data_IF_281202936932
#
_entry.id   IF_281202936932
#
_cell.length_a   1.000
_cell.length_b   1.000
_cell.length_c   1.000
_cell.angle_alpha   90.00
_cell.angle_beta   90.00
_cell.angle_gamma   90.00
#
_symmetry.space_group_name_H-M   'P 1'
#
loop_
_entity.id
_entity.type
_entity.pdbx_description
1 polymer ?
#
# COMPACT_ATOMS: atom_id res chain seq x y z
N UNK A 1 22.43 -38.15 -20.59
CA UNK A 1 21.69 -36.51 -20.36
C UNK A 1 22.19 -35.58 -20.01
N UNK A 2 22.73 -34.66 -20.09
CA UNK A 2 22.82 -33.21 -19.49
C UNK A 2 21.80 -32.63 -19.73
N UNK A 3 21.72 -32.02 -17.80
CA UNK A 3 20.65 -31.63 -17.81
C UNK A 3 20.70 -30.09 -18.69
N UNK A 4 19.96 -29.65 -18.93
CA UNK A 4 19.83 -28.10 -19.59
C UNK A 4 19.88 -27.28 -18.57
N UNK A 5 20.75 -25.73 -18.40
CA UNK A 5 20.37 -24.73 -17.27
C UNK A 5 19.04 -24.54 -16.78
N UNK A 6 18.24 -24.85 -16.18
CA UNK A 6 16.91 -24.54 -15.53
C UNK A 6 16.45 -23.28 -15.80
N UNK A 7 15.86 -23.01 -16.24
CA UNK A 7 15.28 -21.25 -16.44
C UNK A 7 14.97 -20.85 -14.99
N UNK A 8 15.71 -20.15 -14.30
CA UNK A 8 15.17 -19.65 -12.84
C UNK A 8 14.77 -18.15 -13.04
N UNK A 9 13.22 -18.53 -12.37
CA UNK A 9 12.31 -17.39 -12.22
C UNK A 9 13.10 -16.58 -10.89
N UNK A 10 14.05 -15.84 -10.76
CA UNK A 10 14.04 -15.01 -9.50
C UNK A 10 12.78 -14.05 -9.70
N UNK A 11 12.09 -13.84 -8.77
CA UNK A 11 11.10 -12.64 -8.24
C UNK A 11 11.33 -12.26 -7.14
N UNK A 12 11.89 -10.99 -7.03
CA UNK A 12 11.95 -10.05 -5.80
C UNK A 12 11.10 -9.24 -5.94
N UNK A 13 9.99 -9.03 -5.00
CA UNK A 13 8.92 -8.14 -4.98
C UNK A 13 8.79 -7.22 -3.67
N UNK A 14 9.89 -6.05 -3.53
CA UNK A 14 9.23 -4.79 -2.71
C UNK A 14 8.21 -4.29 -3.53
N UNK A 15 7.45 -3.73 -2.39
CA UNK A 15 6.39 -3.26 -2.65
C UNK A 15 6.57 -2.31 -4.01
N UNK A 16 7.59 -1.36 -3.96
CA UNK A 16 7.79 -0.49 -4.89
C UNK A 16 8.58 -1.25 -6.54
N UNK A 17 8.45 -2.49 -5.85
CA UNK A 17 9.30 -3.24 -7.54
C UNK A 17 8.33 -3.26 -8.37
N UNK A 18 7.10 -3.54 -8.50
CA UNK A 18 5.94 -3.62 -9.12
C UNK A 18 6.49 -1.82 -10.09
N UNK A 19 6.45 -0.77 -9.38
CA UNK A 19 6.90 0.49 -9.76
C UNK A 19 7.89 0.82 -10.54
N UNK A 20 9.20 0.10 -10.41
CA UNK A 20 10.35 -0.17 -10.74
C UNK A 20 10.34 -1.40 -12.06
N UNK A 21 9.20 -2.29 -12.09
CA UNK A 21 9.42 -2.76 -12.99
C UNK A 21 8.59 -2.13 -14.86
N UNK A 22 7.52 -1.37 -13.97
CA UNK A 22 7.09 -0.48 -15.05
C UNK A 22 7.54 0.62 -15.53
N UNK A 23 9.03 1.08 -14.66
CA UNK A 23 9.31 2.79 -15.06
C UNK A 23 10.72 2.78 -15.72
N UNK A 24 11.44 0.91 -15.33
CA UNK A 24 12.71 0.40 -16.42
C UNK A 24 12.34 -0.80 -16.53
N UNK A 25 12.64 -1.07 -17.74
CA UNK A 25 12.74 -2.01 -18.44
C UNK A 25 13.30 -3.10 -17.69
N UNK A 26 12.68 -4.79 -17.95
CA UNK A 26 12.37 -5.81 -17.72
C UNK A 26 14.74 -6.17 -17.52
N UNK A 27 15.44 -5.32 -18.22
CA UNK A 27 16.86 -5.81 -17.96
C UNK A 27 17.74 -4.59 -17.53
N UNK A 28 17.13 -3.35 -17.16
CA UNK A 28 17.74 -2.68 -16.18
C UNK A 28 17.74 -3.12 -14.91
N UNK A 29 16.18 -3.73 -14.56
CA UNK A 29 15.95 -3.99 -13.29
C UNK A 29 16.72 -5.88 -12.74
N UNK A 30 17.68 -6.56 -13.77
CA UNK A 30 18.23 -7.66 -13.54
C UNK A 30 19.71 -6.89 -12.71
N UNK A 31 19.99 -5.62 -13.49
CA UNK A 31 21.34 -5.45 -12.30
C UNK A 31 21.09 -4.91 -11.35
N UNK A 32 20.13 -4.18 -10.93
CA UNK A 32 20.46 -3.97 -9.81
C UNK A 32 19.45 -5.02 -8.64
N UNK A 33 18.79 -5.74 -9.15
CA UNK A 33 18.19 -7.16 -8.43
C UNK A 33 19.47 -8.15 -8.11
N UNK A 34 20.47 -8.19 -8.99
CA UNK A 34 21.77 -9.06 -9.50
C UNK A 34 22.88 -8.25 -8.22
N UNK A 35 22.73 -7.33 -7.98
CA UNK A 35 23.20 -6.22 -6.76
C UNK A 35 23.07 -6.35 -5.50
N UNK A 36 21.73 -6.31 -5.05
CA UNK A 36 20.79 -7.19 -3.68
C UNK A 36 21.05 -8.16 -3.43
N UNK A 37 20.84 -9.04 -4.91
CA UNK A 37 21.09 -10.77 -4.51
C UNK A 37 22.20 -11.30 -4.03
N UNK A 38 23.30 -10.69 -4.24
CA UNK A 38 24.72 -10.45 -4.42
C UNK A 38 24.95 -10.77 -2.51
N UNK A 39 24.41 -9.30 -2.32
CA UNK A 39 24.30 -8.74 -0.55
C UNK A 39 23.77 -10.33 -0.05
N UNK A 40 22.70 -10.51 -0.44
CA UNK A 40 21.67 -11.25 0.17
C UNK A 40 22.24 -12.95 0.30
N UNK A 41 23.19 -13.59 -0.63
CA UNK A 41 23.41 -15.19 -0.77
C UNK A 41 23.97 -15.61 -0.27
N UNK A 42 23.89 -14.86 1.10
CA UNK A 42 25.07 -15.60 2.29
C UNK A 42 23.96 -16.87 2.87
N UNK A 43 22.55 -16.92 2.93
CA UNK A 43 21.65 -17.79 3.06
C UNK A 43 20.69 -17.96 2.06
N UNK A 44 20.98 -18.19 0.66
CA UNK A 44 20.07 -19.04 0.34
C UNK A 44 19.91 -20.95 -0.07
N UNK A 45 19.04 -21.24 0.38
CA UNK A 45 19.33 -22.85 0.19
C UNK A 45 18.91 -22.97 -0.90
N UNK A 46 18.93 -24.22 -1.95
CA UNK A 46 18.68 -24.68 -3.16
C UNK A 46 16.94 -24.78 -3.23
N UNK A 47 16.61 -24.23 -3.15
CA UNK A 47 14.66 -23.38 -3.05
C UNK A 47 15.00 -22.23 -3.19
N UNK A 48 14.81 -20.90 -4.30
CA UNK A 48 14.91 -20.13 -4.74
C UNK A 48 13.64 -19.40 -4.46
N UNK A 49 13.10 -19.36 -4.08
CA UNK A 49 11.70 -18.18 -3.54
C UNK A 49 12.29 -17.09 -2.70
N UNK A 50 12.88 -15.73 -2.71
CA UNK A 50 13.07 -15.16 -1.94
C UNK A 50 12.20 -14.03 -2.07
N UNK A 51 11.23 -13.96 -0.93
CA UNK A 51 10.35 -13.14 -0.66
C UNK A 51 11.09 -12.09 -0.05
N UNK A 52 11.13 -10.42 -0.65
CA UNK A 52 12.01 -9.38 0.02
C UNK A 52 11.09 -8.86 1.65
N UNK A 53 9.35 -9.58 2.35
CA UNK A 53 9.31 -9.01 3.15
C UNK A 53 8.73 -10.67 4.14
N UNK A 54 9.37 -10.76 4.89
CA UNK A 54 9.20 -11.72 6.01
C UNK A 54 8.37 -11.39 6.57
N UNK A 55 7.20 -11.78 6.54
CA UNK A 55 6.12 -11.68 7.86
C UNK A 55 6.11 -12.97 8.18
N UNK A 56 5.52 -13.25 9.51
CA UNK A 56 5.36 -14.54 10.45
C UNK A 56 4.14 -15.42 9.20
N UNK A 57 4.37 -16.35 9.31
CA UNK A 57 3.08 -17.35 8.48
C UNK A 57 2.41 -17.39 8.74
N UNK A 58 1.03 -16.74 7.94
CA UNK A 58 0.13 -15.91 7.91
C UNK A 58 -0.84 -16.96 7.84
N UNK A 59 -1.32 -17.09 9.17
CA UNK A 59 -2.84 -18.47 8.82
C UNK A 59 -4.42 -18.22 8.59
N UNK A 60 -4.83 -19.22 8.09
CA UNK A 60 -6.04 -18.79 7.73
C UNK A 60 -7.14 -18.16 9.25
N UNK A 61 -6.78 -18.97 10.34
CA UNK A 61 -7.39 -18.20 11.51
C UNK A 61 -7.18 -16.66 11.55
N UNK A 62 -6.04 -16.03 10.78
CA UNK A 62 -5.84 -14.31 11.12
C UNK A 62 -6.72 -13.66 10.56
N UNK A 63 -7.55 -13.76 9.89
CA UNK A 63 -8.74 -13.25 8.86
C UNK A 63 -9.51 -13.72 9.44
N UNK A 64 -10.01 -13.33 10.61
CA UNK A 64 -11.86 -13.43 10.72
C UNK A 64 -12.78 -12.61 10.24
N UNK A 65 -13.47 -12.77 8.78
CA UNK A 65 -14.56 -11.38 8.62
C UNK A 65 -15.88 -11.01 9.78
N UNK A 66 -16.16 -12.06 10.47
CA UNK A 66 -17.12 -12.14 11.54
C UNK A 66 -16.61 -11.58 13.14
N UNK A 67 -15.47 -11.44 12.92
CA UNK A 67 -14.75 -11.29 13.98
C UNK A 67 -15.59 -9.79 14.91
N UNK A 68 -15.69 -10.13 16.09
CA UNK A 68 -16.09 -8.56 16.91
C UNK A 68 -14.54 -7.62 17.15
N UNK A 69 -14.49 -6.74 16.49
CA UNK A 69 -13.37 -5.49 16.64
C UNK A 69 -13.35 -5.08 18.05
N UNK A 70 -12.47 -4.74 18.64
CA UNK A 70 -12.50 -3.45 19.66
C UNK A 70 -11.89 -2.84 19.93
N UNK A 71 -11.01 -2.71 18.67
CA UNK A 71 -10.32 -1.18 18.18
C UNK A 71 -11.00 -0.67 16.98
N UNK A 72 -11.52 0.47 17.42
CA UNK A 72 -11.70 1.42 15.97
C UNK A 72 -10.87 1.31 14.61
N UNK A 73 -9.84 2.26 14.74
CA UNK A 73 -8.47 2.35 14.54
C UNK A 73 -7.14 2.00 14.65
N UNK A 74 -6.37 1.41 14.53
CA UNK A 74 -5.28 1.19 14.16
C UNK A 74 -3.98 1.58 13.74
N UNK A 75 -2.78 2.14 14.02
CA UNK A 75 -1.97 2.78 13.05
C UNK A 75 -0.55 1.91 14.09
N UNK A 76 0.57 1.10 13.11
CA UNK A 76 1.65 0.91 13.75
C UNK A 76 2.73 0.94 12.66
N UNK A 77 3.56 2.10 13.38
CA UNK A 77 4.83 1.88 12.86
C UNK A 77 5.52 3.49 12.61
N UNK A 78 7.06 3.81 12.25
CA UNK A 78 7.54 4.93 12.24
C UNK A 78 7.51 5.86 11.87
N UNK A 79 7.35 7.47 12.93
CA UNK A 79 6.86 8.22 12.58
C UNK A 79 8.12 9.04 13.17
N UNK A 80 8.87 9.86 11.94
CA UNK A 80 10.43 10.46 12.69
C UNK A 80 9.83 12.04 11.66
N UNK A 81 10.83 13.03 12.56
CA UNK A 81 10.30 14.67 11.58
C UNK A 81 11.71 14.40 10.29
N UNK A 82 12.37 13.81 10.36
CA UNK A 82 13.56 13.72 9.11
C UNK A 82 13.20 13.41 7.95
N UNK A 83 12.18 12.45 7.58
CA UNK A 83 11.92 12.50 6.48
C UNK A 83 10.48 12.92 5.99
N UNK A 84 10.42 13.97 4.72
CA UNK A 84 9.42 14.29 4.23
C UNK A 84 8.18 13.84 4.32
N UNK A 85 9.08 12.39 3.58
CA UNK A 85 7.52 11.38 3.07
C UNK A 85 6.60 11.14 4.52
N UNK A 86 7.33 11.29 5.65
CA UNK A 86 6.39 10.83 7.32
C UNK A 86 5.50 12.22 7.55
N UNK A 87 4.90 13.20 6.62
CA UNK A 87 4.39 14.29 7.29
C UNK A 87 3.19 13.70 7.74
N UNK A 88 2.33 13.13 7.41
CA UNK A 88 0.83 12.30 7.30
C UNK A 88 0.76 11.43 8.75
N UNK A 89 2.20 11.04 8.65
CA UNK A 89 1.98 10.32 9.80
C UNK A 89 2.59 10.81 11.27
N UNK A 90 3.22 12.23 11.18
CA UNK A 90 3.36 13.46 11.88
C UNK A 90 2.14 13.94 12.40
N UNK A 91 0.98 14.00 11.53
CA UNK A 91 -0.14 15.10 11.40
C UNK A 91 -1.23 13.54 12.31
N UNK A 92 -1.04 12.36 11.99
CA UNK A 92 -1.83 12.11 12.76
C UNK A 92 -1.26 11.63 14.18
N UNK A 93 -0.10 11.46 14.64
CA UNK A 93 0.15 11.49 16.53
C UNK A 93 0.23 13.21 16.76
N UNK A 94 0.49 14.45 15.69
CA UNK A 94 -0.32 15.64 16.10
C UNK A 94 -1.75 15.40 16.73
N UNK A 95 -2.69 15.17 16.35
CA UNK A 95 -3.91 15.13 16.28
C UNK A 95 -4.22 13.87 17.42
N UNK A 96 -3.47 13.24 17.67
CA UNK A 96 -3.89 12.29 19.12
C UNK A 96 -4.45 11.80 19.95
N UNK A 97 -4.81 13.21 20.59
CA UNK A 97 -5.77 13.72 21.73
C UNK A 97 -7.23 14.03 21.20
N UNK A 98 -7.46 13.93 19.70
CA UNK A 98 -8.79 14.34 19.47
C UNK A 98 -9.59 12.99 18.80
N UNK A 99 -8.23 11.78 18.48
CA UNK A 99 -8.83 10.67 17.82
C UNK A 99 -9.73 10.57 18.40
N UNK A 100 -10.81 9.43 17.35
CA UNK A 100 -12.11 9.01 18.07
C UNK A 100 -11.39 7.81 18.84
N UNK A 101 -12.59 7.14 19.60
CA UNK A 101 -12.65 6.69 21.01
C UNK A 101 -11.99 4.97 20.13
N UNK A 102 -11.29 4.19 21.10
CA UNK A 102 -10.55 2.99 21.10
C UNK A 102 -9.80 3.20 19.58
N UNK A 103 -8.89 4.55 19.50
CA UNK A 103 -7.85 4.25 18.13
C UNK A 103 -6.49 4.15 19.03
N UNK A 104 -5.72 2.96 18.53
CA UNK A 104 -4.48 2.74 18.98
C UNK A 104 -3.70 2.94 17.94
N UNK A 105 -2.44 3.45 18.73
CA UNK A 105 -0.96 4.44 17.70
C UNK A 105 0.00 3.71 18.18
N UNK A 106 0.86 3.38 17.29
CA UNK A 106 1.93 3.13 17.72
C UNK A 106 3.14 3.08 17.30
N UNK A 107 3.91 3.74 17.40
CA UNK A 107 5.79 4.50 16.70
C UNK A 107 6.53 3.35 17.19
N UNK A 108 6.67 3.03 16.01
CA UNK A 108 8.19 2.08 15.81
C UNK A 108 9.77 2.50 15.65
N UNK A 109 9.61 4.00 15.67
CA UNK A 109 11.08 4.95 15.66
C UNK A 109 11.07 5.65 17.10
N UNK A 110 12.63 5.90 16.97
CA UNK A 110 12.88 6.60 18.34
C UNK A 110 12.55 8.27 18.34
N UNK A 111 11.33 8.15 19.14
CA UNK A 111 11.48 9.38 19.73
C UNK A 111 12.02 11.03 19.32
N UNK A 112 11.68 11.10 17.81
CA UNK A 112 11.80 12.60 17.56
C UNK A 112 10.26 13.22 18.09
N UNK A 113 9.12 12.99 18.64
CA UNK A 113 8.08 13.33 19.65
C UNK A 113 9.04 14.09 20.70
N UNK A 114 10.20 13.70 20.93
CA UNK A 114 10.63 14.87 22.57
C UNK A 114 11.14 15.70 22.07
N UNK A 115 11.68 16.44 20.38
CA UNK A 115 11.65 17.60 20.22
C UNK A 115 10.27 18.54 20.76
N UNK A 116 10.26 19.23 21.35
CA UNK A 116 9.23 20.14 22.40
C UNK A 116 8.04 20.17 22.52
N UNK A 117 7.11 19.03 21.85
CA UNK A 117 5.81 19.23 21.59
C UNK A 117 4.96 17.85 21.76
N UNK A 118 5.43 16.97 22.26
CA UNK A 118 5.17 15.50 22.34
C UNK A 118 5.69 14.70 23.81
N UNK A 119 4.38 14.78 24.61
CA UNK A 119 4.72 13.83 26.13
C UNK A 119 5.36 12.60 25.71
N UNK A 120 6.24 12.41 26.11
CA UNK A 120 7.09 10.83 25.57
C UNK A 120 5.94 9.87 26.10
N UNK A 121 5.80 8.97 24.95
CA UNK A 121 4.59 7.78 24.87
C UNK A 121 5.53 6.93 25.67
N UNK A 122 4.59 6.42 26.57
CA UNK A 122 4.86 4.86 27.16
C UNK A 122 5.19 3.53 26.21
N UNK A 123 6.04 2.89 26.70
CA UNK A 123 6.42 1.76 26.19
C UNK A 123 5.30 0.73 25.67
N UNK A 124 5.30 0.11 24.64
CA UNK A 124 3.99 -0.73 24.48
C UNK A 124 3.96 -2.40 24.62
N UNK A 125 4.90 -2.37 25.87
CA UNK A 125 4.94 -3.45 26.74
C UNK A 125 3.65 -3.75 27.69
N UNK A 126 2.56 -2.38 27.78
CA UNK A 126 1.68 -2.27 28.36
C UNK A 126 0.31 -1.95 27.58
N UNK A 127 0.35 -2.68 26.32
CA UNK A 127 -1.11 -2.30 25.21
C UNK A 127 -2.31 -3.69 25.87
N UNK A 128 -2.39 -3.43 27.23
CA UNK A 128 -3.43 -3.78 27.90
C UNK A 128 -4.63 -2.80 26.88
N UNK A 129 -5.58 -3.43 25.94
CA UNK A 129 -6.07 -2.46 25.22
C UNK A 129 -7.39 -1.34 25.92
N UNK A 130 -7.42 -1.43 27.37
CA UNK A 130 -8.36 -0.52 27.76
C UNK A 130 -7.58 0.35 28.32
N UNK A 131 -5.80 0.49 28.68
CA UNK A 131 -5.45 1.95 29.28
C UNK A 131 -4.18 2.59 28.59
N UNK A 132 -3.74 2.22 27.71
CA UNK A 132 -2.71 2.50 26.55
C UNK A 132 -3.29 2.67 25.03
N UNK A 133 -3.61 3.82 24.99
CA UNK A 133 -3.85 3.68 23.37
C UNK A 133 -3.02 4.46 22.24
N UNK A 134 -1.88 5.01 22.66
CA UNK A 134 -0.58 5.17 22.35
C UNK A 134 0.99 5.01 22.73
N UNK A 135 1.63 4.33 22.25
CA UNK A 135 2.91 3.77 22.53
C UNK A 135 3.91 4.04 21.59
N UNK A 136 4.81 4.06 22.35
CA UNK A 136 6.53 3.42 21.26
C UNK A 136 7.09 2.47 21.68
N UNK A 137 7.39 1.70 20.54
CA UNK A 137 8.31 0.19 20.84
C UNK A 137 7.78 -0.61 19.73
N UNK A 138 8.49 -1.75 20.18
CA UNK A 138 7.76 -3.17 18.98
C UNK A 138 6.51 -3.86 19.87
N UNK A 139 5.48 -3.66 18.89
CA UNK A 139 4.15 -4.80 18.62
C UNK A 139 4.38 -6.04 18.03
N UNK A 140 2.99 -6.78 18.63
CA UNK A 140 2.76 -7.41 17.79
C UNK A 140 1.03 -7.82 17.09
N UNK A 141 1.57 -7.64 15.44
CA UNK A 141 0.19 -7.69 14.83
C UNK A 141 -0.44 -8.51 15.20
N UNK A 142 -0.53 -9.30 15.57
CA UNK A 142 -2.11 -10.72 15.68
C UNK A 142 -2.48 -9.93 16.87
N UNK A 143 -2.17 -9.48 18.12
CA UNK A 143 -2.65 -9.28 18.84
C UNK A 143 -3.49 -7.72 19.09
N UNK A 144 -2.90 -6.67 17.51
CA UNK A 144 -3.41 -5.81 17.61
C UNK A 144 -4.65 -5.54 16.31
N UNK A 145 -3.89 -6.28 15.39
CA UNK A 145 -4.52 -6.01 14.11
C UNK A 145 -5.92 -7.11 13.91
N UNK A 146 -5.93 -8.31 14.70
CA UNK A 146 -6.99 -8.96 14.58
C UNK A 146 -8.29 -8.21 15.31
N UNK A 147 -7.84 -7.52 15.60
CA UNK A 147 -8.77 -6.63 16.97
C UNK A 147 -9.15 -5.61 16.32
N UNK A 148 -8.85 -4.91 15.31
CA UNK A 148 -8.60 -3.66 14.59
C UNK A 148 -9.93 -3.46 13.77
N UNK A 149 -10.66 -2.61 13.77
CA UNK A 149 -11.70 -2.41 12.48
C UNK A 149 -11.09 -2.12 11.18
N UNK A 150 -10.28 -1.08 11.10
CA UNK A 150 -9.48 0.01 10.33
C UNK A 150 -8.83 -0.21 10.64
N UNK A 151 -7.08 -0.40 9.84
CA UNK A 151 -5.91 0.09 9.89
C UNK A 151 -5.60 0.64 8.63
N UNK A 152 -5.00 2.20 9.56
CA UNK A 152 -4.68 3.56 9.26
C UNK A 152 -3.07 3.38 8.34
N UNK A 153 -3.04 3.76 7.03
CA UNK A 153 -1.99 3.35 6.19
C UNK A 153 -1.92 4.95 5.44
N UNK A 154 -1.66 5.78 6.31
CA UNK A 154 -0.91 7.11 5.61
C UNK A 154 0.45 6.31 4.60
N UNK A 155 0.90 7.09 3.73
CA UNK A 155 1.99 6.58 2.87
C UNK A 155 3.23 7.17 3.56
N UNK A 156 4.61 6.77 3.54
CA UNK A 156 5.63 6.96 3.81
C UNK A 156 6.42 8.14 2.72
N UNK A 157 7.84 7.55 2.74
CA UNK A 157 8.18 8.22 1.58
C UNK A 157 8.43 7.34 0.00
N UNK A 158 7.34 6.14 0.05
CA UNK A 158 7.04 5.44 -1.34
C UNK A 158 6.00 5.54 -1.09
N UNK A 159 4.82 5.78 -2.07
CA UNK A 159 3.34 5.56 -2.50
C UNK A 159 2.81 4.16 -1.34
N UNK A 160 3.80 2.99 -1.75
CA UNK A 160 3.18 2.00 -0.47
C UNK A 160 3.37 1.82 0.64
N UNK A 161 2.77 0.83 1.29
CA UNK A 161 2.73 0.58 2.60
C UNK A 161 2.76 -0.80 3.12
N UNK A 162 3.59 -1.28 3.75
CA UNK A 162 3.20 -2.79 4.27
C UNK A 162 2.04 -2.78 5.19
N UNK A 163 1.85 -1.33 5.52
CA UNK A 163 0.32 -1.49 6.23
C UNK A 163 -1.13 -2.34 5.57
N UNK A 164 -0.99 -1.93 4.67
CA UNK A 164 -1.86 -2.44 3.51
C UNK A 164 -1.84 -3.79 3.28
N UNK A 165 -1.11 -4.66 3.65
CA UNK A 165 -0.46 -6.05 3.20
C UNK A 165 -1.13 -6.64 4.68
N UNK A 166 -0.42 -5.89 5.74
CA UNK A 166 -0.97 -6.06 7.56
C UNK A 166 -2.84 -6.40 7.23
N UNK A 167 -3.20 -4.98 6.54
CA UNK A 167 -4.56 -4.96 6.96
C UNK A 167 -5.07 -6.53 6.39
N UNK A 168 -5.19 -6.71 5.42
CA UNK A 168 -4.96 -8.17 4.24
C UNK A 168 -5.04 -9.05 5.33
N UNK A 169 -4.33 -9.20 5.89
CA UNK A 169 -3.63 -10.49 6.75
C UNK A 169 -4.42 -10.87 7.84
N UNK A 170 -4.96 -9.44 8.97
CA UNK A 170 -6.06 -9.84 9.37
C UNK A 170 -7.50 -9.43 9.00
N UNK A 171 -7.73 -8.80 7.86
CA UNK A 171 -9.08 -8.84 7.50
C UNK A 171 -9.43 -7.04 8.20
N UNK A 172 -8.39 -6.38 8.70
CA UNK A 172 -8.60 -5.02 9.36
C UNK A 172 -8.96 -4.44 7.76
N UNK A 173 -9.69 -3.04 7.62
CA UNK A 173 -10.18 -2.67 6.36
C UNK A 173 -9.13 -1.49 6.39
N UNK A 174 -8.21 -1.36 5.32
CA UNK A 174 -7.07 -0.90 5.20
C UNK A 174 -8.18 0.71 4.52
N UNK A 175 -7.26 1.81 5.45
CA UNK A 175 -7.70 3.54 5.54
C UNK A 175 -6.20 4.16 5.07
N UNK A 176 -6.21 4.23 3.62
CA UNK A 176 -5.53 4.85 2.56
C UNK A 176 -5.12 6.11 2.17
N UNK A 177 -4.32 6.82 3.25
CA UNK A 177 -4.17 8.15 2.87
C UNK A 177 -3.24 7.98 2.24
N UNK A 178 -3.38 8.43 0.94
CA UNK A 178 -2.33 8.26 -0.12
C UNK A 178 -3.21 9.34 -1.40
N UNK A 179 -2.94 9.96 -2.26
CA UNK A 179 -3.06 10.29 -3.13
C UNK A 179 -2.65 9.69 -4.36
N UNK A 180 -1.85 9.22 -4.26
CA UNK A 180 -1.10 8.28 -5.19
C UNK A 180 -1.20 6.74 -4.98
N UNK A 181 -1.36 6.14 -4.13
CA UNK A 181 -1.46 4.78 -3.73
C UNK A 181 -1.84 3.46 -4.52
N UNK A 182 -3.35 4.28 -5.61
CA UNK A 182 -3.67 3.53 -6.51
C UNK A 182 -2.89 3.22 -8.29
N UNK A 183 -2.72 5.11 -8.52
CA UNK A 183 -1.49 5.03 -9.27
C UNK A 183 0.18 4.51 -9.25
N UNK A 184 0.43 4.57 -8.21
CA UNK A 184 1.64 3.75 -8.14
C UNK A 184 2.03 2.77 -7.45
N UNK A 185 1.28 2.23 -6.22
CA UNK A 185 1.65 1.30 -5.41
C UNK A 185 0.72 -0.08 -5.32
N UNK A 186 -0.51 -0.14 -5.99
CA UNK A 186 -1.79 -1.20 -6.21
C UNK A 186 -1.41 -2.13 -6.57
N UNK A 187 -0.79 -3.51 -6.83
CA UNK A 187 -0.48 -4.62 -7.55
C UNK A 187 -1.86 -4.91 -7.97
N UNK A 188 -1.72 -5.75 -9.13
CA UNK A 188 -3.12 -6.12 -9.95
C UNK A 188 -4.28 -5.68 -9.66
N UNK A 189 -4.43 -4.55 -10.13
CA UNK A 189 -5.69 -3.53 -9.89
C UNK A 189 -6.39 -4.08 -10.62
N UNK A 190 -6.27 -5.05 -11.83
CA UNK A 190 -6.90 -5.84 -12.52
C UNK A 190 -7.87 -6.72 -11.95
N UNK A 191 -7.13 -7.35 -11.56
CA UNK A 191 -7.84 -8.75 -10.54
C UNK A 191 -8.03 -8.75 -8.88
N UNK A 192 -7.57 -7.24 -8.53
CA UNK A 192 -7.98 -7.12 -7.07
C UNK A 192 -8.60 -5.57 -7.16
N UNK A 193 -9.83 -5.66 -6.47
CA UNK A 193 -10.69 -4.35 -6.81
C UNK A 193 -10.78 -3.78 -5.72
N UNK A 194 -9.34 -3.12 -5.08
CA UNK A 194 -9.19 -2.22 -3.93
C UNK A 194 -10.07 -1.29 -3.29
N UNK A 195 -10.71 -0.26 -4.05
CA UNK A 195 -11.93 0.50 -4.02
C UNK A 195 -13.31 -0.03 -3.79
N UNK A 196 -12.91 -1.48 -3.60
CA UNK A 196 -14.54 -2.02 -2.90
C UNK A 196 -14.26 -2.95 -1.51
N UNK A 197 -12.63 -2.59 -1.19
CA UNK A 197 -12.40 -3.13 0.11
C UNK A 197 -11.40 -2.16 1.02
N UNK A 198 -11.31 -1.11 0.14
CA UNK A 198 -10.53 -0.08 1.12
C UNK A 198 -11.07 1.62 1.16
N UNK A 199 -10.66 2.06 2.32
CA UNK A 199 -11.12 3.85 2.32
C UNK A 199 -9.87 4.35 2.10
N UNK A 200 -10.20 5.23 0.92
CA UNK A 200 -9.24 6.36 0.88
C UNK A 200 -9.41 7.78 1.60
N UNK A 201 -8.84 8.84 2.03
CA UNK A 201 -8.79 9.72 2.48
C UNK A 201 -8.04 10.90 1.36
N UNK A 202 -8.09 11.29 0.92
CA UNK A 202 -7.53 12.52 0.49
C UNK A 202 -6.58 13.20 0.92
N UNK A 203 -4.97 13.59 0.43
CA UNK A 203 -4.28 13.57 1.34
C UNK A 203 -4.58 15.09 2.21
N UNK A 204 -4.87 16.07 1.00
CA UNK A 204 -5.38 17.71 1.39
C UNK A 204 -6.33 17.36 2.08
N UNK A 205 -7.57 16.40 2.82
CA UNK A 205 -8.86 16.35 3.67
C UNK A 205 -7.77 16.05 4.81
N UNK A 206 -6.66 14.69 4.92
CA UNK A 206 -6.01 14.61 6.08
C UNK A 206 -5.13 16.16 6.56
N UNK A 207 -4.32 16.36 5.61
CA UNK A 207 -4.03 17.55 6.23
C UNK A 207 -4.46 18.50 7.02
N UNK A 208 -5.95 19.00 6.71
CA UNK A 208 -7.12 20.14 7.05
C UNK A 208 -7.60 19.56 8.09
N UNK A 209 -8.39 18.32 8.12
CA UNK A 209 -8.58 17.92 9.52
C UNK A 209 -8.30 16.08 9.79
N UNK A 210 -7.44 15.27 9.93
CA UNK A 210 -8.06 14.36 10.43
C UNK A 210 -8.85 13.10 10.71
N UNK A 211 -9.20 14.25 12.39
CA UNK A 211 -10.09 13.73 12.81
C UNK A 211 -11.74 13.67 12.29
N UNK A 212 -11.98 14.93 11.66
CA UNK A 212 -12.50 15.02 10.83
C UNK A 212 -13.05 13.86 9.04
N UNK A 213 -11.89 13.56 8.70
CA UNK A 213 -11.65 13.04 7.75
C UNK A 213 -11.85 11.49 8.37
N UNK A 214 -11.55 11.20 8.93
CA UNK A 214 -11.96 9.55 9.41
C UNK A 214 -12.82 9.34 9.74
N UNK A 215 -13.77 10.32 10.67
CA UNK A 215 -15.39 10.44 10.83
C UNK A 215 -16.21 10.51 9.83
N UNK A 216 -16.17 10.96 8.35
CA UNK A 216 -17.00 11.19 7.34
C UNK A 216 -16.40 10.45 6.66
N UNK A 217 -15.57 9.53 6.55
CA UNK A 217 -15.18 8.54 5.66
C UNK A 217 -14.99 7.31 6.62
N UNK A 218 -14.56 6.22 6.98
CA UNK A 218 -14.20 5.25 7.75
C UNK A 218 -15.35 5.42 8.95
N UNK A 219 -15.50 6.34 9.95
CA UNK A 219 -16.46 6.33 10.80
C UNK A 219 -18.08 6.28 10.09
N UNK A 220 -18.08 6.46 9.19
CA UNK A 220 -19.70 6.96 8.44
C UNK A 220 -19.99 5.42 7.73
N UNK A 221 -19.01 4.37 7.80
CA UNK A 221 -19.53 3.77 6.91
C UNK A 221 -20.39 2.40 7.86
N UNK A 222 -21.71 1.88 7.13
CA UNK A 222 -22.78 0.72 8.06
C UNK A 222 -22.20 -0.05 8.36
N UNK A 223 -22.45 -1.04 9.04
CA UNK A 223 -22.28 -2.19 9.61
C UNK A 223 -21.72 -3.22 8.46
N UNK A 224 -23.15 -3.33 7.71
CA UNK A 224 -23.09 -4.21 6.80
C UNK A 224 -21.88 -3.74 5.56
N UNK A 225 -21.33 -2.38 5.45
CA UNK A 225 -20.41 -2.12 4.46
C UNK A 225 -19.28 -2.58 4.73
N UNK A 226 -19.03 -2.21 6.25
CA UNK A 226 -17.89 -2.73 6.88
C UNK A 226 -17.63 -4.60 6.79
N UNK A 227 -18.48 -5.23 7.11
CA UNK A 227 -18.91 -6.77 6.81
C UNK A 227 -18.54 -7.23 5.20
N UNK A 228 -19.36 -6.42 4.70
CA UNK A 228 -18.66 -6.80 2.43
C UNK A 228 -17.45 -6.54 2.28
N UNK A 229 -16.72 -5.66 3.03
CA UNK A 229 -15.72 -4.92 2.83
C UNK A 229 -14.48 -6.24 3.25
N UNK A 230 -14.80 -6.76 4.84
CA UNK A 230 -14.02 -7.64 5.12
C UNK A 230 -14.16 -8.78 4.40
N UNK A 231 -15.01 -9.47 4.03
CA UNK A 231 -15.75 -10.56 3.11
C UNK A 231 -14.99 -10.76 2.05
N UNK A 232 -15.04 -9.38 1.15
CA UNK A 232 -13.80 -9.24 -0.08
C UNK A 232 -12.48 -9.27 -0.20
N UNK A 233 -11.82 -8.90 1.00
CA UNK A 233 -10.40 -8.56 1.52
C UNK A 233 -10.15 -10.05 1.61
N UNK A 234 -11.05 -10.49 2.57
CA UNK A 234 -10.81 -12.50 3.18
C UNK A 234 -10.82 -13.20 1.48
N UNK A 235 -11.54 -12.74 0.37
CA UNK A 235 -11.84 -13.51 -0.51
C UNK A 235 -10.17 -13.08 -1.50
N UNK A 236 -9.81 -11.98 -1.74
CA UNK A 236 -8.95 -11.14 -2.11
C UNK A 236 -7.42 -11.77 -1.44
N UNK A 237 -7.68 -11.87 -0.31
CA UNK A 237 -6.08 -11.87 0.60
C UNK A 237 -4.88 -12.62 -0.07
N UNK A 238 -5.18 -13.86 -1.02
CA UNK A 238 -4.64 -15.07 -1.62
C UNK A 238 -4.46 -14.00 -2.99
N UNK A 239 -4.87 -13.06 -3.71
CA UNK A 239 -4.27 -12.24 -4.76
C UNK A 239 -2.89 -11.55 -4.17
N UNK A 240 -3.47 -11.09 -2.97
CA UNK A 240 -2.07 -9.95 -2.27
C UNK A 240 -1.20 -10.55 -1.36
N UNK A 241 -1.26 -11.40 -0.55
CA UNK A 241 -0.27 -12.09 0.30
C UNK A 241 0.67 -13.38 -0.09
N UNK A 242 1.80 -13.14 -0.27
CA UNK A 242 2.62 -14.32 -0.53
C UNK A 242 2.90 -15.61 0.33
N UNK A 243 2.48 -15.29 1.85
CA UNK A 243 3.08 -16.64 2.46
C UNK A 243 1.88 -16.73 2.96
N UNK A 244 0.84 -17.25 2.44
CA UNK A 244 -0.67 -17.88 2.84
C UNK A 244 -0.59 -19.02 2.09
N UNK A 245 -1.60 -20.05 2.15
CA UNK A 245 -1.83 -21.34 1.66
C UNK A 245 -2.98 -21.11 0.41
N UNK A 246 -2.18 -21.55 -0.46
CA UNK A 246 -2.52 -21.36 -2.00
C UNK A 246 -2.75 -19.29 -2.59
N UNK A 247 -1.68 -19.02 -1.82
CA UNK A 247 -1.65 -17.57 -3.07
C UNK A 247 -1.56 -17.83 -4.00
N UNK A 248 -1.93 -16.43 -4.79
CA UNK A 248 -2.11 -16.34 -6.28
C UNK A 248 -0.94 -15.20 -6.48
N UNK A 249 -0.04 -15.14 -5.49
CA UNK A 249 1.17 -13.75 -6.04
C UNK A 249 1.74 -13.77 -6.99
N UNK A 250 2.53 -15.19 -7.29
CA UNK A 250 3.15 -15.43 -7.84
C UNK A 250 2.80 -15.58 -9.48
N UNK A 251 1.10 -16.33 -9.85
CA UNK A 251 0.62 -16.26 -10.49
C UNK A 251 0.23 -14.86 -11.58
N UNK A 252 -0.30 -14.08 -10.42
CA UNK A 252 -0.29 -12.28 -10.83
C UNK A 252 0.68 -12.15 -11.09
N UNK A 253 1.67 -12.19 -10.78
CA UNK A 253 2.72 -11.33 -11.06
C UNK A 253 2.93 -11.98 -12.92
N UNK A 254 3.19 -13.12 -12.98
CA UNK A 254 3.35 -13.85 -14.29
C UNK A 254 2.12 -13.35 -15.25
N UNK A 255 0.60 -12.86 -14.88
CA UNK A 255 -0.52 -12.57 -15.53
C UNK A 255 -0.30 -10.85 -15.79
N UNK A 256 -0.25 -10.34 -14.96
CA UNK A 256 0.38 -8.58 -15.16
C UNK A 256 1.36 -8.60 -16.24
N UNK A 257 2.77 -9.25 -16.11
CA UNK A 257 3.83 -8.58 -16.97
C UNK A 257 3.53 -9.45 -18.03
N UNK A 258 2.68 -10.51 -18.23
CA UNK A 258 2.18 -10.86 -19.51
C UNK A 258 1.21 -9.49 -20.37
N UNK A 259 0.39 -9.14 -19.33
CA UNK A 259 -0.52 -7.64 -19.76
C UNK A 259 0.25 -6.68 -20.40
N UNK A 260 1.80 -6.18 -19.76
CA UNK A 260 2.25 -5.43 -19.98
C UNK A 260 3.33 -5.83 -21.39
N UNK A 261 3.75 -7.01 -21.86
CA UNK A 261 4.56 -7.81 -22.56
C UNK A 261 4.07 -7.59 -23.99
N UNK A 262 2.50 -7.52 -24.33
CA UNK A 262 1.99 -7.70 -25.25
C UNK A 262 1.68 -6.52 -26.43
N UNK A 263 1.93 -5.19 -25.55
CA UNK A 263 2.12 -3.94 -25.89
C UNK A 263 3.90 -3.36 -26.07
N UNK A 264 3.69 -3.25 -27.75
CA UNK A 264 4.75 -2.83 -28.05
C UNK A 264 4.47 -1.16 -28.60
N UNK A 265 5.04 -0.50 -27.23
CA UNK A 265 4.81 0.94 -27.46
C UNK A 265 4.76 1.39 -26.04
N UNK A 266 4.95 1.18 -24.89
CA UNK A 266 4.23 1.97 -23.43
C UNK A 266 3.17 2.24 -23.03
N UNK A 267 2.29 2.05 -24.01
CA UNK A 267 0.81 2.86 -23.31
C UNK A 267 0.29 1.56 -22.30
N UNK A 268 -0.62 1.73 -21.39
CA UNK A 268 -1.48 1.09 -20.63
C UNK A 268 -1.60 -0.13 -20.94
N UNK A 269 -1.63 -2.02 -20.47
CA UNK A 269 -2.12 -2.69 -21.00
C UNK A 269 -3.42 -2.31 -21.58
N UNK A 270 -3.76 -3.06 -23.15
CA UNK A 270 -4.92 -3.44 -23.35
C UNK A 270 -5.24 -4.93 -23.04
N UNK A 271 -6.69 -5.13 -22.45
CA UNK A 271 -7.12 -6.37 -22.28
C UNK A 271 -8.61 -6.35 -21.19
N UNK A 272 -8.96 -7.50 -21.14
CA UNK A 272 -10.61 -7.65 -20.78
C UNK A 272 -9.78 -7.61 -19.20
N UNK A 273 -10.29 -5.81 -18.59
CA UNK A 273 -9.69 -5.96 -17.26
C UNK A 273 -11.34 -6.22 -16.07
N UNK A 274 -11.55 -7.31 -15.25
CA UNK A 274 -12.73 -7.46 -14.89
C UNK A 274 -13.28 -6.14 -13.83
N UNK A 275 -11.48 -5.59 -13.49
CA UNK A 275 -12.04 -4.43 -12.28
C UNK A 275 -11.11 -3.34 -13.13
N UNK A 276 -11.71 -1.91 -12.78
CA UNK A 276 -11.29 -0.82 -13.09
C UNK A 276 -9.88 -0.77 -12.89
N UNK A 277 -8.87 -0.65 -13.62
CA UNK A 277 -7.31 -0.18 -13.80
C UNK A 277 -7.26 1.15 -13.40
N UNK A 278 -6.85 1.73 -12.42
CA UNK A 278 -6.69 3.30 -12.12
C UNK A 278 -4.72 3.81 -12.34
N UNK A 279 -4.32 2.43 -13.35
CA UNK A 279 -2.87 2.97 -13.76
C UNK A 279 -3.41 4.26 -14.67
N UNK A 280 -3.04 5.32 -14.75
CA UNK A 280 -2.93 6.68 -15.49
C UNK A 280 -1.98 6.34 -16.44
N UNK A 281 -2.67 6.43 -17.84
CA UNK A 281 -1.93 6.16 -19.00
C UNK A 281 -1.03 7.34 -19.20
N UNK A 282 -1.22 8.44 -18.19
CA UNK A 282 -0.39 9.66 -18.39
C UNK A 282 0.30 9.75 -16.94
N UNK A 283 1.29 8.52 -16.31
CA UNK A 283 1.82 8.92 -15.53
C UNK A 283 3.44 9.92 -16.07
N UNK A 284 2.91 11.39 -15.98
CA UNK A 284 4.01 12.10 -16.18
C UNK A 284 4.96 11.89 -14.81
N UNK A 285 6.06 11.52 -14.97
CA UNK A 285 7.66 11.12 -14.31
C UNK A 285 7.93 12.07 -13.79
N UNK A 286 7.24 13.41 -13.46
CA UNK A 286 8.02 14.32 -12.33
C UNK A 286 7.62 14.00 -10.95
N UNK A 287 7.40 13.19 -10.52
CA UNK A 287 6.92 12.63 -8.73
C UNK A 287 8.65 11.94 -8.26
N UNK A 288 9.49 11.81 -9.56
CA UNK A 288 10.61 11.70 -8.77
C UNK A 288 12.05 11.98 -9.61
N UNK A 289 11.81 13.64 -9.42
CA UNK A 289 13.14 13.96 -9.67
C UNK A 289 13.59 14.04 -8.37
N UNK A 290 14.89 13.40 -8.17
CA UNK A 290 15.67 13.71 -7.08
C UNK A 290 15.81 15.02 -6.86
N UNK A 291 15.85 15.68 -5.29
CA UNK A 291 16.37 17.00 -4.97
C UNK A 291 17.24 17.72 -6.03
N UNK A 292 17.05 17.98 -7.40
CA UNK A 292 18.20 18.82 -7.68
C UNK A 292 18.03 20.56 -7.10
N UNK A 293 18.74 20.82 -5.88
CA UNK A 293 18.66 21.93 -5.76
C UNK A 293 19.27 22.86 -6.88
N UNK A 294 17.91 23.54 -7.43
CA UNK A 294 18.78 24.64 -8.30
C UNK A 294 18.05 25.47 -8.14
N UNK A 295 18.56 26.85 -7.74
CA UNK A 295 17.78 28.20 -7.61
C UNK A 295 17.94 28.24 -8.98
N UNK A 296 16.77 28.71 -9.51
CA UNK A 296 16.51 29.97 -10.89
C UNK A 296 15.69 30.97 -10.01
N UNK A 297 15.98 32.53 -11.23
CA UNK A 297 15.69 33.52 -10.87
C UNK A 297 14.31 33.15 -11.22
N UNK A 298 13.37 34.47 -11.34
CA UNK A 298 11.90 34.34 -11.86
C UNK A 298 12.08 34.77 -13.40
N UNK A 299 11.24 34.27 -13.90
CA UNK A 299 11.22 34.67 -15.19
C UNK A 299 9.78 35.95 -15.66
N UNK A 300 10.38 37.16 -16.82
CA UNK A 300 9.87 38.07 -16.43
C UNK A 300 8.93 37.70 -17.45
N UNK A 301 7.80 37.40 -17.43
CA UNK A 301 6.70 37.91 -18.57
C UNK A 301 5.42 37.04 -18.26
N UNK A 302 4.70 37.68 -16.69
CA UNK A 302 3.69 37.41 -16.42
C UNK A 302 2.51 37.06 -17.53
N UNK A 303 1.42 35.52 -18.08
CA UNK A 303 0.91 35.51 -18.26
C UNK A 303 0.29 33.93 -18.35
N UNK A 304 -1.04 33.62 -17.49
CA UNK A 304 -1.31 32.16 -17.77
C UNK A 304 -2.51 32.10 -18.68
N UNK A 305 -2.33 31.26 -19.58
CA UNK A 305 -3.88 30.88 -20.36
C UNK A 305 -3.94 30.04 -19.96
N UNK A 306 -5.28 29.45 -19.33
CA UNK A 306 -5.57 27.69 -19.33
C UNK A 306 -6.60 27.93 -20.25
N UNK A 307 -7.34 27.54 -21.54
CA UNK A 307 -7.65 26.47 -22.37
C UNK A 307 -8.17 25.35 -22.08
N UNK A 308 -9.52 24.71 -21.36
CA UNK A 308 -10.37 23.99 -21.06
C UNK A 308 -10.40 23.00 -22.35
N UNK A 309 -10.41 21.47 -22.37
CA UNK A 309 -11.17 20.67 -22.86
C UNK A 309 -12.10 20.18 -22.40
N UNK A 310 -13.57 19.83 -23.10
CA UNK A 310 -14.59 19.53 -22.77
C UNK A 310 -14.35 18.15 -23.43
N UNK A 311 -14.19 16.71 -22.37
CA UNK A 311 -14.58 15.81 -22.74
C UNK A 311 -16.22 15.34 -22.66
N UNK A 312 -16.90 15.52 -23.57
CA UNK A 312 -17.75 14.28 -23.95
C UNK A 312 -17.48 13.68 -25.13
N UNK A 313 -17.32 12.61 -25.21
CA UNK A 313 -17.48 11.56 -26.34
C UNK A 313 -17.70 9.99 -25.76
N UNK A 314 -18.47 8.89 -26.31
CA UNK A 314 -18.85 7.88 -26.35
C UNK A 314 -17.85 7.07 -26.27
N UNK A 315 -17.73 5.89 -25.36
CA UNK A 315 -16.94 4.57 -25.27
C UNK A 315 -17.61 3.50 -26.28
N UNK A 316 -16.78 3.04 -27.71
CA UNK A 316 -17.11 2.40 -28.47
C UNK A 316 -17.63 0.71 -27.75
N UNK A 317 -18.35 0.00 -27.87
CA UNK A 317 -18.64 -1.35 -27.03
C UNK A 317 -18.14 -2.71 -27.76
N UNK A 318 -16.48 -2.54 -27.24
CA UNK A 318 -15.66 -3.31 -28.09
C UNK A 318 -16.02 -4.84 -26.47
N UNK A 319 -16.92 -6.33 -27.12
CA UNK A 319 -17.47 -7.17 -26.20
C UNK A 319 -15.54 -7.72 -25.99
N UNK A 320 -15.68 -8.04 -24.44
CA UNK A 320 -15.07 -9.24 -24.02
C UNK A 320 -14.92 -10.28 -24.72
N UNK A 321 -14.19 -11.41 -25.60
CA UNK A 321 -14.23 -12.80 -25.88
C UNK A 321 -14.10 -13.52 -24.18
N UNK A 322 -15.50 -14.20 -24.34
CA UNK A 322 -15.75 -15.14 -23.24
C UNK A 322 -15.25 -15.92 -22.34
N UNK A 323 -14.98 -15.84 -21.23
CA UNK A 323 -14.82 -17.11 -19.98
C UNK A 323 -15.91 -17.80 -19.32
N UNK A 324 -15.94 -18.75 -20.01
CA UNK A 324 -17.24 -19.62 -19.48
C UNK A 324 -16.57 -20.54 -18.67
N UNK A 325 -17.94 -19.99 -17.31
CA UNK A 325 -17.97 -20.52 -16.06
C UNK A 325 -16.50 -21.26 -15.57
#
# INVERSE_FOLDING_TARGET
FRARPRDHLIVSHHYSASFVFRSHGVFDLLGGMLATLERSSQHVSDSALVSPYYHDHATAADCQPDAVRNITYFYGGGVDGQRDGYYLRRRLFAERARMPERTVLVSTGPAWLNDTAYEVLPNCTDLSAETCTQCQGSYVNAELLSRSQFTLSPRGDSPSTARLYDAAQYCSIPVLISDTQFELASPFQCFVPYELFTVQIPEAEWEADPVFALESTAGALAPWQVERMRQLMAHFRRDLLWNIEGSRVAENILVDASRWRLYPGGGAPRGCCPFRDLLSAEVNNTYYKPAACVHLPPAADGTPSCSGVNVTQDFPSGGCPGRAV
#
